data_IF_635419875549
#
_entry.id   IF_635419875549
#
_cell.length_a   1.000
_cell.length_b   1.000
_cell.length_c   1.000
_cell.angle_alpha   90.00
_cell.angle_beta   90.00
_cell.angle_gamma   90.00
#
_symmetry.space_group_name_H-M   'P 1'
#
loop_
_entity.id
_entity.type
_entity.pdbx_description
1 polymer ?
#
# COMPACT_ATOMS: atom_id res chain seq x y z
N UNK A 1 -59.68 -3.87 -43.03
CA UNK A 1 -59.52 -3.02 -42.65
C UNK A 1 -59.38 -2.84 -41.06
N UNK A 2 -58.23 -2.62 -40.70
CA UNK A 2 -57.44 -2.43 -39.40
C UNK A 2 -57.27 -3.60 -38.32
N UNK A 3 -56.50 -3.76 -38.44
CA UNK A 3 -54.58 -3.52 -38.21
C UNK A 3 -54.84 -3.64 -36.52
N UNK A 4 -54.34 -4.60 -35.93
CA UNK A 4 -53.65 -4.88 -34.61
C UNK A 4 -52.29 -4.17 -34.29
N UNK A 5 -52.00 -3.56 -33.33
CA UNK A 5 -50.84 -2.51 -33.30
C UNK A 5 -50.12 -3.69 -32.89
N UNK A 6 -48.22 -3.77 -33.04
CA UNK A 6 -47.74 -4.53 -32.80
C UNK A 6 -47.34 -4.18 -31.02
N UNK A 7 -47.19 -4.74 -30.09
CA UNK A 7 -46.17 -4.30 -29.05
C UNK A 7 -44.92 -4.48 -28.90
N UNK A 8 -44.71 -2.98 -29.09
CA UNK A 8 -43.04 -3.19 -28.79
C UNK A 8 -42.43 -3.37 -27.58
N UNK A 9 -42.50 -4.95 -27.39
CA UNK A 9 -41.28 -5.37 -26.79
C UNK A 9 -39.76 -4.70 -26.63
N UNK A 10 -39.37 -3.30 -25.82
CA UNK A 10 -38.20 -2.86 -25.40
C UNK A 10 -36.90 -3.64 -24.57
N UNK A 11 -36.97 -5.07 -25.43
CA UNK A 11 -35.30 -5.26 -25.13
C UNK A 11 -34.07 -4.24 -25.18
N UNK A 12 -33.86 -3.50 -24.56
CA UNK A 12 -32.89 -2.74 -24.57
C UNK A 12 -31.84 -3.49 -24.29
N UNK A 13 -31.50 -4.53 -25.11
CA UNK A 13 -30.32 -5.04 -24.18
C UNK A 13 -28.38 -3.54 -24.54
N UNK A 14 -28.45 -3.23 -23.58
CA UNK A 14 -27.18 -2.07 -23.26
C UNK A 14 -26.06 -2.67 -22.94
N UNK A 15 -25.93 -3.45 -24.40
CA UNK A 15 -24.37 -3.71 -24.98
C UNK A 15 -23.45 -2.17 -24.64
N UNK A 16 -22.69 -2.62 -23.38
CA UNK A 16 -21.76 -0.91 -23.42
C UNK A 16 -21.05 -1.25 -21.82
N UNK A 17 -21.30 -1.36 -21.22
CA UNK A 17 -21.00 -0.98 -19.48
C UNK A 17 -19.41 -2.58 -19.70
N UNK A 18 -18.77 -2.39 -20.24
CA UNK A 18 -17.37 -3.37 -20.19
C UNK A 18 -17.74 -3.71 -18.86
N UNK A 19 -18.15 -5.54 -18.77
CA UNK A 19 -18.13 -5.57 -17.04
C UNK A 19 -17.07 -5.14 -16.35
N UNK A 20 -17.16 -4.43 -15.42
CA UNK A 20 -16.27 -3.38 -14.55
C UNK A 20 -15.34 -5.22 -14.06
N UNK A 21 -14.11 -5.16 -14.48
CA UNK A 21 -13.14 -6.26 -13.19
C UNK A 21 -12.52 -6.00 -12.31
N UNK A 22 -13.28 -6.04 -11.63
CA UNK A 22 -13.37 -5.57 -10.01
C UNK A 22 -12.40 -6.62 -9.17
N UNK A 23 -12.05 -7.88 -9.85
CA UNK A 23 -11.55 -8.85 -9.24
C UNK A 23 -9.88 -9.13 -9.27
N UNK A 24 -9.37 -7.64 -10.28
CA UNK A 24 -7.77 -7.78 -10.74
C UNK A 24 -6.73 -8.11 -10.16
N UNK A 25 -6.87 -7.96 -8.77
CA UNK A 25 -5.67 -7.80 -7.45
C UNK A 25 -5.58 -9.18 -7.16
N UNK A 26 -6.57 -10.17 -6.52
CA UNK A 26 -6.94 -11.23 -5.69
C UNK A 26 -7.13 -12.31 -7.14
N UNK A 27 -7.72 -12.17 -8.45
CA UNK A 27 -7.14 -12.79 -9.49
C UNK A 27 -5.74 -12.96 -10.17
N UNK A 28 -5.29 -11.76 -10.14
CA UNK A 28 -3.77 -12.19 -9.85
C UNK A 28 -3.01 -12.85 -8.91
N UNK A 29 -3.22 -12.66 -7.91
CA UNK A 29 -2.44 -13.46 -6.55
C UNK A 29 -3.11 -14.89 -6.83
N UNK A 30 -4.32 -14.99 -7.19
CA UNK A 30 -4.64 -16.55 -7.55
C UNK A 30 -3.67 -17.31 -8.40
N UNK A 31 -3.21 -16.32 -9.23
CA UNK A 31 -2.85 -16.83 -10.43
C UNK A 31 -1.12 -16.85 -10.28
N UNK A 32 -0.72 -16.09 -9.11
CA UNK A 32 0.97 -16.35 -9.02
C UNK A 32 1.22 -17.56 -7.99
N UNK A 33 -0.37 -17.86 -7.09
CA UNK A 33 -0.25 -19.48 -6.30
C UNK A 33 0.03 -21.01 -7.17
N UNK A 34 -1.51 -20.39 -8.30
CA UNK A 34 -1.27 -21.73 -8.84
C UNK A 34 0.33 -21.93 -9.53
N UNK A 35 0.73 -20.75 -10.35
CA UNK A 35 2.02 -21.00 -11.37
C UNK A 35 2.92 -21.12 -10.77
N UNK A 36 3.15 -20.21 -8.71
CA UNK A 36 4.56 -21.38 -7.81
C UNK A 36 4.57 -22.82 -7.71
N UNK A 37 3.07 -23.14 -7.79
CA UNK A 37 2.41 -24.30 -7.58
C UNK A 37 2.83 -25.70 -8.92
N UNK A 38 3.20 -24.62 -9.61
CA UNK A 38 3.29 -25.54 -10.74
C UNK A 38 2.26 -26.13 -11.45
N UNK A 39 1.04 -25.43 -11.06
CA UNK A 39 -0.70 -25.99 -11.93
C UNK A 39 -1.21 -25.26 -12.80
N UNK A 40 -1.70 -26.42 -13.40
CA UNK A 40 -2.45 -25.62 -14.86
C UNK A 40 -3.71 -25.21 -14.43
N UNK A 41 -4.82 -24.20 -14.93
CA UNK A 41 -5.86 -24.08 -14.67
C UNK A 41 -7.32 -25.09 -14.35
N UNK A 42 -6.54 -25.76 -15.70
CA UNK A 42 -7.70 -27.38 -14.99
C UNK A 42 -7.34 -27.95 -13.58
N UNK A 43 -6.04 -28.56 -13.95
CA UNK A 43 -5.28 -28.98 -12.49
C UNK A 43 -6.07 -28.69 -11.32
N UNK A 44 -5.75 -26.79 -11.24
CA UNK A 44 -6.05 -25.65 -10.47
C UNK A 44 -7.67 -26.14 -9.93
N UNK A 45 -8.69 -25.98 -11.35
CA UNK A 45 -10.21 -26.43 -11.17
C UNK A 45 -10.71 -27.80 -10.38
N UNK A 46 -10.20 -28.74 -10.50
CA UNK A 46 -9.61 -30.00 -10.09
C UNK A 46 -9.57 -29.75 -8.25
N UNK A 47 -8.85 -29.34 -8.26
CA UNK A 47 -7.94 -28.74 -6.88
C UNK A 47 -9.42 -28.54 -6.06
N UNK A 48 -9.73 -27.25 -6.82
CA UNK A 48 -10.92 -26.54 -6.15
C UNK A 48 -12.31 -27.06 -6.01
N UNK A 49 -12.37 -28.36 -6.81
CA UNK A 49 -13.66 -28.62 -7.09
C UNK A 49 -14.56 -27.81 -8.30
N UNK A 50 -14.23 -27.05 -8.66
CA UNK A 50 -15.00 -25.84 -9.86
C UNK A 50 -15.04 -26.02 -11.20
N UNK A 51 -15.39 -25.21 -11.76
CA UNK A 51 -15.31 -25.20 -13.23
C UNK A 51 -14.11 -24.63 -13.76
N UNK A 52 -13.49 -25.30 -14.86
CA UNK A 52 -11.95 -24.26 -16.02
C UNK A 52 -12.79 -22.95 -16.00
N UNK A 53 -13.85 -22.61 -16.52
CA UNK A 53 -14.28 -21.86 -16.95
C UNK A 53 -14.71 -20.48 -15.21
N UNK A 54 -14.47 -21.43 -14.30
CA UNK A 54 -14.83 -20.42 -13.18
C UNK A 54 -13.37 -19.98 -12.72
N UNK A 55 -12.09 -21.00 -12.94
CA UNK A 55 -10.51 -20.29 -12.28
C UNK A 55 -10.31 -19.38 -13.52
N UNK A 56 -10.81 -19.65 -14.44
CA UNK A 56 -10.52 -18.72 -15.95
C UNK A 56 -11.50 -17.24 -15.57
N UNK A 57 -12.29 -17.36 -15.22
CA UNK A 57 -13.19 -16.23 -14.58
C UNK A 57 -12.28 -15.45 -13.42
N UNK A 58 -11.89 -15.89 -12.65
CA UNK A 58 -11.08 -15.51 -11.21
C UNK A 58 -9.88 -14.73 -11.88
N UNK A 59 -9.19 -16.21 -12.55
CA UNK A 59 -7.82 -15.39 -12.43
C UNK A 59 -7.67 -14.09 -13.39
N UNK A 60 -9.14 -13.71 -14.08
CA UNK A 60 -9.09 -12.95 -14.68
C UNK A 60 -9.70 -11.60 -14.66
N UNK A 61 -9.76 -11.60 -13.34
CA UNK A 61 -10.69 -10.57 -12.86
C UNK A 61 -12.63 -10.46 -13.55
N UNK A 62 -12.41 -11.25 -14.12
CA UNK A 62 -13.75 -11.01 -14.90
C UNK A 62 -15.13 -11.46 -13.67
N UNK A 63 -14.65 -12.64 -13.09
CA UNK A 63 -15.58 -12.96 -11.68
C UNK A 63 -15.07 -12.49 -10.19
N UNK A 64 -15.30 -11.52 -9.66
CA UNK A 64 -14.44 -11.10 -8.25
C UNK A 64 -14.23 -12.54 -7.52
N UNK A 65 -13.31 -12.73 -6.67
CA UNK A 65 -13.64 -13.94 -5.92
C UNK A 65 -14.13 -12.98 -4.80
N UNK A 66 -14.12 -11.89 -4.31
CA UNK A 66 -15.07 -11.27 -3.24
C UNK A 66 -16.44 -11.64 -3.94
N UNK A 67 -17.19 -12.00 -4.50
CA UNK A 67 -18.25 -12.44 -4.92
C UNK A 67 -18.59 -13.95 -4.63
N UNK A 68 -17.38 -15.10 -4.23
CA UNK A 68 -17.44 -16.38 -3.78
C UNK A 68 -17.77 -16.43 -1.77
N UNK A 69 -19.04 -16.72 -1.37
CA UNK A 69 -19.39 -17.11 -0.30
C UNK A 69 -18.12 -17.62 0.30
N UNK A 70 -17.98 -16.90 1.81
CA UNK A 70 -16.45 -16.85 2.65
C UNK A 70 -16.39 -18.13 3.13
N UNK A 71 -17.15 -19.34 2.94
CA UNK A 71 -17.41 -20.76 3.69
C UNK A 71 -16.64 -21.25 2.31
N UNK A 72 -16.71 -21.01 0.94
CA UNK A 72 -16.02 -21.68 -0.24
C UNK A 72 -14.85 -21.09 -0.35
N UNK A 73 -14.44 -19.67 0.24
CA UNK A 73 -12.89 -19.32 0.44
C UNK A 73 -11.72 -19.97 1.22
N UNK A 74 -12.77 -20.19 2.52
CA UNK A 74 -11.85 -21.05 3.70
C UNK A 74 -11.73 -22.23 3.08
N UNK A 75 -12.46 -23.04 2.32
CA UNK A 75 -12.53 -24.24 2.06
C UNK A 75 -11.32 -24.53 0.72
N UNK A 76 -11.14 -23.55 0.10
CA UNK A 76 -10.21 -23.39 -0.93
C UNK A 76 -9.04 -22.70 -0.43
N UNK A 77 -8.92 -22.30 0.52
CA UNK A 77 -7.56 -21.77 1.58
C UNK A 77 -6.89 -23.00 2.30
N UNK A 78 -7.68 -23.77 2.40
CA UNK A 78 -7.26 -25.09 3.05
C UNK A 78 -6.70 -26.13 1.85
N UNK A 79 -7.50 -26.40 0.84
CA UNK A 79 -7.10 -27.25 -0.05
C UNK A 79 -5.84 -26.78 -1.13
N UNK A 80 -5.66 -25.30 -0.78
CA UNK A 80 -4.45 -24.78 -1.83
C UNK A 80 -3.07 -25.00 -0.76
N UNK A 81 -3.57 -24.90 0.74
CA UNK A 81 -2.81 -25.46 1.64
C UNK A 81 -2.08 -26.65 1.37
N UNK A 82 -3.01 -27.42 1.61
CA UNK A 82 -3.09 -29.10 1.76
C UNK A 82 -2.02 -28.96 0.75
N UNK A 83 -2.38 -28.55 -0.42
CA UNK A 83 -1.91 -28.57 -2.00
C UNK A 83 0.00 -28.44 -1.79
N UNK A 84 0.48 -27.39 -1.30
CA UNK A 84 1.51 -26.70 -1.41
C UNK A 84 1.56 -25.64 -1.16
N UNK A 85 0.46 -24.89 -1.35
CA UNK A 85 0.47 -23.13 -1.59
C UNK A 85 1.13 -22.95 -0.34
N UNK A 86 2.13 -21.84 -0.58
CA UNK A 86 2.67 -21.04 0.59
C UNK A 86 1.92 -20.21 1.44
N UNK A 87 2.25 -20.10 2.95
CA UNK A 87 1.06 -19.38 3.84
C UNK A 87 1.57 -18.22 3.19
N UNK A 88 2.74 -17.48 2.93
CA UNK A 88 2.72 -15.90 2.63
C UNK A 88 2.19 -15.52 1.14
N UNK A 89 1.77 -16.68 0.06
CA UNK A 89 1.32 -16.10 -0.73
C UNK A 89 -0.50 -16.86 -0.69
N UNK A 90 -1.16 -17.35 0.48
CA UNK A 90 -2.43 -17.54 1.01
C UNK A 90 -2.86 -16.44 1.57
N UNK A 91 -1.86 -15.65 2.62
CA UNK A 91 -2.17 -14.30 3.27
C UNK A 91 -2.22 -13.35 2.22
N UNK A 92 -1.54 -13.25 1.55
CA UNK A 92 -1.86 -12.28 0.04
C UNK A 92 -2.59 -12.48 -0.22
N UNK A 93 -3.38 -13.34 -0.82
CA UNK A 93 -4.38 -13.52 -1.50
C UNK A 93 -5.87 -12.63 -0.20
N UNK A 94 -5.88 -12.81 1.05
CA UNK A 94 -6.66 -12.42 2.06
C UNK A 94 -6.85 -10.91 1.42
N UNK A 95 -5.35 -10.01 1.48
CA UNK A 95 -5.46 -8.57 1.36
C UNK A 95 -5.46 -8.62 -0.17
N UNK A 96 -5.80 -9.21 -1.14
CA UNK A 96 -5.67 -8.83 -2.14
C UNK A 96 -7.17 -9.05 -2.49
N UNK A 97 -7.97 -9.60 -1.88
CA UNK A 97 -9.44 -9.75 -1.77
C UNK A 97 -10.10 -7.89 -0.93
N UNK A 98 -9.11 -8.07 -0.29
CA UNK A 98 -9.67 -6.50 0.63
C UNK A 98 -9.17 -5.44 -0.11
N UNK A 99 -8.17 -5.19 -1.37
CA UNK A 99 -7.84 -4.41 -2.22
C UNK A 99 -8.91 -4.43 -3.47
N UNK A 100 -9.28 -5.58 -3.44
CA UNK A 100 -10.31 -5.35 -4.87
C UNK A 100 -11.31 -4.44 -4.20
N UNK A 101 -11.92 -4.58 -3.02
CA UNK A 101 -12.99 -4.03 -2.47
C UNK A 101 -12.26 -2.16 -2.56
N UNK A 102 -11.14 -1.96 -2.14
CA UNK A 102 -11.25 -0.92 -1.96
C UNK A 102 -11.22 0.01 -3.21
N UNK A 103 -10.39 -0.64 -4.66
CA UNK A 103 -10.29 -0.12 -6.05
C UNK A 103 -12.06 -0.76 -6.38
N UNK A 104 -12.86 -1.23 -6.36
CA UNK A 104 -14.17 -1.17 -6.62
C UNK A 104 -14.95 0.44 -5.79
N UNK A 105 -14.40 0.25 -4.44
CA UNK A 105 -14.86 1.57 -3.96
C UNK A 105 -14.16 3.12 -4.36
N UNK A 106 -13.00 3.25 -4.75
CA UNK A 106 -12.37 3.94 -5.32
C UNK A 106 -13.14 4.44 -6.64
N UNK A 107 -13.17 3.27 -7.78
CA UNK A 107 -14.03 3.59 -9.49
C UNK A 107 -15.34 3.46 -9.19
N UNK A 108 -16.28 3.24 -7.79
CA UNK A 108 -17.73 3.52 -7.66
C UNK A 108 -17.92 4.57 -7.42
N UNK A 109 -19.20 4.69 -7.29
CA UNK A 109 -19.75 6.25 -7.42
C UNK A 109 -19.28 6.80 -5.79
N UNK A 110 -18.59 7.84 -5.75
CA UNK A 110 -18.39 8.73 -4.20
C UNK A 110 -19.21 8.69 -3.28
N UNK A 111 -19.49 7.93 -2.29
CA UNK A 111 -20.02 7.83 -1.23
C UNK A 111 -19.00 8.34 -0.43
N UNK A 112 -19.37 9.90 0.01
CA UNK A 112 -18.41 10.81 0.58
C UNK A 112 -19.45 10.86 2.09
N UNK A 113 -20.88 10.48 2.16
CA UNK A 113 -21.05 10.89 3.19
C UNK A 113 -22.27 9.37 3.91
N UNK A 114 -21.30 8.85 3.41
CA UNK A 114 -21.54 6.96 3.68
C UNK A 114 -20.12 6.01 4.14
N UNK A 115 -20.61 4.97 4.78
CA UNK A 115 -19.54 4.19 5.07
C UNK A 115 -18.60 3.68 3.49
N UNK A 116 -17.88 4.13 3.25
CA UNK A 116 -16.32 4.49 2.41
C UNK A 116 -15.05 3.68 2.85
N UNK A 117 -14.89 2.17 2.18
CA UNK A 117 -13.82 1.55 2.80
C UNK A 117 -12.53 1.79 2.56
N UNK A 118 -11.91 3.05 1.89
CA UNK A 118 -10.70 4.04 2.20
C UNK A 118 -11.05 4.59 3.23
N UNK A 119 -11.99 5.05 4.04
CA UNK A 119 -12.28 5.72 5.22
C UNK A 119 -12.64 5.28 6.55
N UNK A 120 -12.61 3.71 6.62
CA UNK A 120 -12.96 2.93 7.73
C UNK A 120 -11.72 2.28 8.66
N UNK A 121 -10.61 2.49 8.33
CA UNK A 121 -9.32 1.46 9.09
C UNK A 121 -8.13 2.39 8.26
N UNK A 122 -7.02 2.65 9.19
CA UNK A 122 -6.05 3.28 8.77
C UNK A 122 -5.09 1.83 7.66
N UNK A 123 -5.18 2.33 6.48
CA UNK A 123 -4.41 1.38 5.98
C UNK A 123 -2.91 1.44 6.13
N UNK A 124 -2.38 -0.27 6.22
CA UNK A 124 -0.99 -0.79 6.20
C UNK A 124 -0.58 -0.69 5.22
N UNK A 125 1.08 -0.53 5.12
CA UNK A 125 1.59 -0.68 3.39
C UNK A 125 1.56 -1.72 2.50
N UNK A 126 1.01 -2.98 3.16
CA UNK A 126 0.86 -4.47 2.42
C UNK A 126 -0.59 -4.08 1.34
N UNK A 127 -1.81 -3.25 1.74
CA UNK A 127 -3.24 -2.97 1.11
C UNK A 127 -3.06 -1.21 0.74
N UNK A 128 -1.88 -0.94 0.99
CA UNK A 128 -1.56 0.37 -0.19
C UNK A 128 -1.39 0.14 -1.55
N UNK A 129 0.17 -1.35 -0.78
CA UNK A 129 0.79 -1.47 -2.58
C UNK A 129 -0.26 -2.59 -2.81
N UNK A 130 -0.82 -3.48 -2.94
CA UNK A 130 -1.73 -3.97 -3.53
C UNK A 130 -2.55 -3.38 -4.09
N UNK A 131 -3.22 -2.03 -4.34
CA UNK A 131 -4.43 -1.19 -5.22
C UNK A 131 -3.37 -0.32 -6.18
N UNK A 132 -1.77 -0.25 -5.56
CA UNK A 132 -1.47 0.74 -5.93
C UNK A 132 -0.85 -0.35 -7.34
N UNK A 133 -0.74 -1.53 -7.40
CA UNK A 133 -0.36 -2.19 -8.24
C UNK A 133 -0.34 -2.37 -9.83
N UNK A 134 -1.96 -2.25 -9.73
CA UNK A 134 -2.48 -2.22 -11.00
C UNK A 134 -2.42 -0.54 -11.79
N UNK A 135 -2.18 0.04 -10.54
CA UNK A 135 -2.34 2.02 -10.99
C UNK A 135 -0.74 2.21 -11.50
N UNK A 136 0.38 1.13 -12.27
CA UNK A 136 2.00 0.98 -12.40
C UNK A 136 2.47 1.42 -10.84
N UNK A 137 2.25 0.97 -9.87
CA UNK A 137 3.16 1.33 -8.51
C UNK A 137 3.97 0.26 -8.53
N UNK A 138 4.68 -0.02 -7.93
CA UNK A 138 5.69 -1.40 -7.75
C UNK A 138 5.10 -2.51 -7.32
N UNK A 139 5.66 -4.23 -7.43
CA UNK A 139 5.38 -5.35 -7.00
C UNK A 139 5.18 -4.70 -5.48
N UNK A 140 3.77 -5.42 -5.02
CA UNK A 140 4.09 -5.32 -3.23
C UNK A 140 5.27 -5.84 -2.91
N UNK A 141 5.83 -5.48 -1.75
CA UNK A 141 6.99 -6.05 -1.05
C UNK A 141 6.34 -7.64 -0.26
N UNK A 142 5.34 -7.96 0.08
CA UNK A 142 5.08 -9.00 0.65
C UNK A 142 5.09 -10.31 -0.76
N UNK A 143 5.56 -9.17 -2.31
CA UNK A 143 5.34 -10.65 -3.53
C UNK A 143 6.50 -10.34 -4.10
N UNK A 144 7.35 -9.53 -3.44
CA UNK A 144 9.03 -9.16 -4.27
C UNK A 144 9.73 -10.54 -4.02
N UNK A 145 10.44 -10.94 -4.73
CA UNK A 145 11.43 -11.71 -4.27
C UNK A 145 11.33 -13.10 -4.30
N UNK A 146 9.88 -13.39 -4.57
CA UNK A 146 9.56 -14.91 -4.88
C UNK A 146 10.34 -15.51 -6.01
N UNK A 147 9.80 -17.25 -5.86
CA UNK A 147 11.01 -17.67 -6.55
C UNK A 147 10.47 -17.30 -8.35
N UNK A 148 11.05 -17.68 -9.46
CA UNK A 148 10.40 -17.97 -10.85
C UNK A 148 9.61 -19.19 -10.54
N UNK A 149 8.50 -19.04 -11.19
CA UNK A 149 7.67 -20.00 -10.93
C UNK A 149 7.75 -21.36 -12.16
N UNK A 150 7.58 -22.31 -11.23
CA UNK A 150 7.81 -24.02 -11.71
C UNK A 150 7.83 -24.12 -13.06
N UNK A 151 7.22 -23.73 -14.14
CA UNK A 151 6.87 -23.67 -14.85
C UNK A 151 6.78 -22.35 -15.74
N UNK A 152 7.52 -22.32 -17.09
CA UNK A 152 7.84 -21.38 -17.57
C UNK A 152 6.50 -20.71 -18.16
N UNK A 153 5.88 -19.30 -18.64
CA UNK A 153 5.07 -19.02 -18.70
C UNK A 153 5.10 -19.44 -20.43
N UNK A 154 4.06 -19.90 -21.18
CA UNK A 154 3.74 -19.76 -22.70
C UNK A 154 3.15 -18.31 -22.85
N UNK A 155 3.68 -17.67 -23.81
CA UNK A 155 3.32 -16.69 -24.49
C UNK A 155 3.24 -15.45 -23.85
N UNK A 156 2.59 -14.05 -24.13
CA UNK A 156 2.63 -13.03 -23.26
C UNK A 156 1.40 -13.10 -22.23
N UNK A 157 2.11 -13.15 -21.00
CA UNK A 157 1.05 -12.83 -19.86
C UNK A 157 1.48 -11.69 -19.32
N UNK A 158 0.55 -10.86 -18.75
CA UNK A 158 0.78 -9.68 -17.94
C UNK A 158 1.77 -9.89 -16.76
N UNK A 159 3.09 -9.20 -16.10
CA UNK A 159 3.67 -9.74 -14.86
C UNK A 159 3.07 -8.76 -13.94
N UNK A 160 1.89 -7.99 -14.10
CA UNK A 160 0.90 -7.49 -12.83
C UNK A 160 -0.38 -7.55 -13.08
N UNK A 161 -0.83 -7.37 -11.82
CA UNK A 161 -2.57 -6.72 -12.05
C UNK A 161 -2.84 -5.88 -13.19
N UNK A 162 -3.64 -5.71 -13.90
CA UNK A 162 -3.93 -4.39 -14.91
C UNK A 162 -5.43 -4.15 -14.76
N UNK A 163 -5.60 -2.98 -14.77
CA UNK A 163 -6.91 -1.79 -14.57
C UNK A 163 -6.75 -1.45 -16.10
N UNK A 164 -8.00 -1.68 -16.61
CA UNK A 164 -8.34 -0.62 -18.10
C UNK A 164 -8.41 0.99 -17.80
N UNK A 165 -7.64 0.70 -19.10
CA UNK A 165 -7.50 2.26 -19.30
C UNK A 165 -8.12 3.13 -19.19
N UNK A 166 -9.35 2.84 -19.00
CA UNK A 166 -10.56 3.55 -19.12
C UNK A 166 -11.18 3.47 -16.85
N UNK A 167 -10.87 3.07 -16.44
CA UNK A 167 -10.70 2.39 -15.06
C UNK A 167 -9.55 3.48 -14.56
N UNK A 168 -8.61 3.18 -14.91
CA UNK A 168 -7.26 3.87 -14.63
C UNK A 168 -7.33 5.52 -15.02
N UNK A 169 -7.81 5.84 -15.84
CA UNK A 169 -8.38 7.75 -15.94
C UNK A 169 -8.95 8.08 -15.23
N UNK A 170 -10.32 7.17 -14.82
CA UNK A 170 -11.47 7.51 -13.84
C UNK A 170 -10.69 7.44 -12.44
N UNK A 171 -9.75 6.87 -12.02
CA UNK A 171 -9.12 6.54 -10.49
C UNK A 171 -8.67 7.84 -9.98
N UNK A 172 -7.59 8.45 -10.57
CA UNK A 172 -7.01 9.57 -10.00
C UNK A 172 -7.98 10.64 -9.86
N UNK A 173 -8.43 10.82 -10.73
CA UNK A 173 -9.80 12.18 -10.66
C UNK A 173 -10.71 12.04 -9.39
N UNK A 174 -11.07 10.61 -8.94
CA UNK A 174 -12.04 10.54 -8.16
C UNK A 174 -11.16 10.70 -7.17
N UNK A 175 -9.75 10.15 -7.05
CA UNK A 175 -9.35 9.79 -5.58
C UNK A 175 -9.31 11.57 -4.91
N UNK A 176 -9.00 12.47 -6.23
CA UNK A 176 -9.13 13.69 -6.01
C UNK A 176 -10.16 14.29 -5.63
N UNK A 177 -10.95 14.10 -5.87
CA UNK A 177 -12.25 14.72 -5.47
C UNK A 177 -12.75 14.00 -4.69
N UNK A 178 -12.35 12.96 -4.17
CA UNK A 178 -12.75 12.37 -2.32
C UNK A 178 -11.99 13.20 -1.56
N UNK A 179 -11.07 13.51 -2.05
CA UNK A 179 -10.23 14.50 -0.84
C UNK A 179 -10.46 15.99 -0.71
N UNK A 180 -10.74 16.07 -1.95
CA UNK A 180 -11.70 17.61 -1.98
C UNK A 180 -12.86 17.81 -1.23
N UNK A 181 -13.92 16.37 -1.13
CA UNK A 181 -15.21 16.73 -0.74
C UNK A 181 -15.02 15.50 0.76
N UNK A 182 -13.98 15.09 1.01
CA UNK A 182 -13.59 14.58 2.46
C UNK A 182 -13.67 15.54 3.33
N UNK A 183 -14.42 16.79 4.13
CA UNK A 183 -14.59 17.64 5.06
C UNK A 183 -14.83 17.17 6.88
N UNK A 184 -14.18 18.09 7.41
CA UNK A 184 -14.57 17.29 8.79
C UNK A 184 -13.93 16.01 9.68
N UNK A 185 -13.91 16.21 11.01
CA UNK A 185 -13.13 15.28 11.55
C UNK A 185 -13.37 13.74 11.40
N UNK A 186 -14.61 13.31 10.96
CA UNK A 186 -15.09 11.93 10.42
C UNK A 186 -14.83 11.70 9.42
N UNK A 187 -14.27 12.42 8.32
CA UNK A 187 -14.04 12.00 6.63
C UNK A 187 -12.36 12.22 6.91
N UNK A 188 -11.82 12.75 7.81
CA UNK A 188 -10.25 13.12 7.80
C UNK A 188 -9.17 12.19 7.48
N UNK A 189 -9.58 10.42 7.70
CA UNK A 189 -8.88 9.47 7.64
C UNK A 189 -9.19 9.11 5.77
N UNK A 190 -10.48 9.46 5.19
CA UNK A 190 -10.96 8.83 3.97
C UNK A 190 -10.28 9.79 3.20
N UNK A 191 -10.06 11.43 3.65
CA UNK A 191 -9.22 12.10 2.81
C UNK A 191 -7.51 11.94 2.57
N UNK A 192 -7.12 11.70 3.92
CA UNK A 192 -5.54 11.35 3.72
C UNK A 192 -5.17 10.08 2.86
N UNK A 193 -6.14 9.22 3.08
CA UNK A 193 -5.68 8.15 2.05
C UNK A 193 -6.49 8.08 1.03
N UNK A 194 -7.35 8.99 0.40
CA UNK A 194 -7.16 9.33 -0.78
C UNK A 194 -6.15 10.69 -1.42
N UNK A 195 -6.18 11.23 -0.58
CA UNK A 195 -5.13 11.95 -0.83
C UNK A 195 -3.31 11.30 -0.98
N UNK A 196 -2.95 10.45 -0.37
CA UNK A 196 -1.77 9.78 -0.17
C UNK A 196 -2.16 8.90 -1.65
N UNK A 197 -3.07 8.69 -2.04
CA UNK A 197 -3.50 7.37 -3.52
C UNK A 197 -3.51 8.27 -4.51
N UNK A 198 -3.60 9.26 -4.40
CA UNK A 198 -2.98 10.02 -5.26
C UNK A 198 -2.00 10.62 -5.67
N UNK A 199 -1.24 10.30 -5.09
CA UNK A 199 0.15 10.39 -5.23
C UNK A 199 1.32 9.52 -6.26
N UNK A 200 0.28 8.22 -5.93
CA UNK A 200 0.56 7.60 -7.44
C UNK A 200 0.40 7.74 -9.38
N UNK A 201 -0.66 9.33 -9.40
CA UNK A 201 -0.41 9.83 -10.47
C UNK A 201 0.70 10.15 -10.87
N UNK A 202 1.29 9.98 -12.38
CA UNK A 202 2.31 10.43 -12.94
C UNK A 202 2.00 11.82 -13.40
N UNK A 203 0.91 11.82 -13.86
CA UNK A 203 0.79 13.15 -14.13
C UNK A 203 1.08 15.13 -13.40
N UNK A 204 1.61 15.59 -14.68
CA UNK A 204 2.56 16.47 -13.98
C UNK A 204 2.10 17.91 -13.10
N UNK A 205 0.74 17.46 -13.49
CA UNK A 205 -0.05 19.02 -12.37
C UNK A 205 -0.15 17.99 -11.03
N UNK A 206 0.00 16.90 -10.56
CA UNK A 206 -0.90 16.16 -9.22
C UNK A 206 0.25 16.87 -8.22
N UNK A 207 1.50 17.95 -8.42
CA UNK A 207 2.07 18.02 -6.66
C UNK A 207 1.35 19.52 -6.76
N UNK A 208 0.84 20.16 -8.24
CA UNK A 208 0.26 21.84 -7.86
C UNK A 208 -1.26 21.47 -7.48
N UNK A 209 -1.85 20.93 -7.93
CA UNK A 209 -3.02 20.14 -7.37
C UNK A 209 -3.25 19.81 -5.63
N UNK A 210 -2.25 18.84 -5.15
CA UNK A 210 -1.68 18.30 -4.02
C UNK A 210 -1.73 19.91 -3.14
N UNK A 211 -1.08 20.45 -2.87
CA UNK A 211 -0.72 22.09 -2.77
C UNK A 211 -2.05 23.11 -2.38
N UNK A 212 -3.06 22.86 -3.97
CA UNK A 212 -4.24 24.13 -3.90
C UNK A 212 -5.26 23.00 -2.41
N UNK A 213 -5.45 21.69 -2.41
CA UNK A 213 -6.14 21.10 -1.63
C UNK A 213 -5.80 21.23 0.00
N UNK A 214 -4.56 21.39 0.07
CA UNK A 214 -4.27 21.72 1.72
C UNK A 214 -4.39 23.51 2.10
N UNK A 215 -4.87 24.03 1.16
CA UNK A 215 -4.86 25.58 1.38
C UNK A 215 -6.72 25.46 1.62
N UNK A 216 -7.14 24.69 0.89
CA UNK A 216 -8.98 24.80 1.36
C UNK A 216 -9.05 24.30 2.60
N UNK A 217 -8.53 23.34 3.01
CA UNK A 217 -9.06 22.76 4.51
C UNK A 217 -7.69 22.52 5.35
N UNK A 218 -7.99 23.39 6.23
CA UNK A 218 -6.32 23.46 7.44
C UNK A 218 -6.98 22.62 8.53
N UNK A 219 -6.51 21.61 8.97
CA UNK A 219 -6.73 21.25 10.14
C UNK A 219 -5.75 22.36 11.50
N UNK A 220 -6.51 22.40 12.23
CA UNK A 220 -6.54 23.64 13.70
C UNK A 220 -6.11 22.14 14.52
N UNK A 221 -5.91 21.38 14.97
CA UNK A 221 -5.35 20.05 15.79
C UNK A 221 -3.83 20.01 15.17
N UNK A 222 -2.93 20.04 16.01
CA UNK A 222 -1.37 19.67 16.00
C UNK A 222 -1.31 18.11 14.91
N UNK A 223 -2.10 17.00 15.58
CA UNK A 223 -2.08 15.82 14.69
C UNK A 223 -2.86 15.63 13.34
N UNK A 224 -3.71 16.60 12.97
CA UNK A 224 -4.07 16.84 11.60
C UNK A 224 -3.51 17.82 10.77
N UNK A 225 -2.17 18.27 11.33
CA UNK A 225 -1.40 19.44 10.56
C UNK A 225 -0.32 18.73 10.15
N UNK A 226 0.33 17.36 11.35
CA UNK A 226 0.77 17.09 11.28
C UNK A 226 0.90 16.11 9.61
N UNK A 227 -0.05 15.24 9.85
CA UNK A 227 -0.56 14.04 8.99
C UNK A 227 -0.75 14.89 7.65
N UNK A 228 -0.78 16.03 7.45
CA UNK A 228 -1.37 16.55 6.26
C UNK A 228 0.56 16.93 5.81
N UNK A 229 1.10 17.00 6.46
CA UNK A 229 2.65 17.80 6.25
C UNK A 229 3.32 15.95 5.82
N UNK A 230 3.07 14.91 6.45
CA UNK A 230 3.90 14.11 6.17
C UNK A 230 3.30 13.34 4.93
N UNK A 231 1.61 13.78 4.44
CA UNK A 231 1.07 13.37 3.32
C UNK A 231 1.43 13.56 2.18
N UNK A 232 1.79 15.21 2.00
CA UNK A 232 2.36 16.19 1.05
C UNK A 232 4.22 15.84 0.86
N UNK A 233 4.77 15.61 2.23
CA UNK A 233 5.85 15.25 2.21
C UNK A 233 6.41 14.01 1.17
N UNK A 234 5.44 12.91 1.76
CA UNK A 234 5.66 11.30 1.09
C UNK A 234 5.34 11.71 -0.78
N UNK A 235 4.57 12.49 -0.97
CA UNK A 235 4.17 12.44 -2.46
C UNK A 235 4.68 13.71 -3.31
N UNK A 236 5.00 14.37 -2.92
CA UNK A 236 6.21 15.63 -2.82
C UNK A 236 7.09 14.22 -3.31
N UNK A 237 7.93 13.72 -2.50
CA UNK A 237 9.45 12.96 -2.87
C UNK A 237 9.30 11.72 -3.45
N UNK A 238 8.11 11.24 -3.96
CA UNK A 238 7.54 10.66 -4.92
C UNK A 238 7.86 11.25 -6.66
N UNK A 239 7.51 12.57 -6.22
CA UNK A 239 7.99 13.31 -7.57
C UNK A 239 9.22 14.32 -7.83
N UNK A 240 10.40 13.42 -6.65
CA UNK A 240 11.43 14.07 -6.74
C UNK A 240 11.66 15.02 -6.12
N UNK A 241 10.42 16.26 -5.38
CA UNK A 241 10.58 17.27 -4.29
C UNK A 241 11.50 17.13 -2.93
N UNK A 242 12.24 16.85 -3.29
CA UNK A 242 13.04 16.52 -2.13
C UNK A 242 12.47 17.38 -0.60
N UNK A 243 12.74 18.85 -1.13
CA UNK A 243 13.23 19.50 -0.25
C UNK A 243 11.59 20.03 0.77
N UNK A 244 10.57 19.36 0.52
CA UNK A 244 9.39 18.94 1.19
C UNK A 244 9.49 17.85 2.47
N UNK A 245 10.92 17.06 1.74
CA UNK A 245 10.77 15.42 2.60
C UNK A 245 11.75 16.39 3.78
N UNK A 246 12.73 17.29 3.61
CA UNK A 246 13.54 18.04 4.42
C UNK A 246 12.93 18.90 5.00
N UNK A 247 11.66 19.80 4.49
CA UNK A 247 11.27 20.62 5.50
C UNK A 247 10.41 19.55 6.71
N UNK A 248 9.35 18.63 5.97
CA UNK A 248 8.76 17.84 6.83
C UNK A 248 9.84 17.57 8.17
N UNK A 249 10.71 16.82 7.47
CA UNK A 249 11.89 16.60 9.25
C UNK A 249 12.04 17.32 10.04
N UNK A 250 12.78 18.47 8.81
CA UNK A 250 13.21 19.90 9.89
C UNK A 250 12.05 20.73 10.93
N UNK A 251 10.84 20.63 10.83
CA UNK A 251 9.83 21.27 10.91
C UNK A 251 9.00 20.25 12.09
N UNK A 252 8.24 19.05 11.31
CA UNK A 252 7.44 18.22 11.97
C UNK A 252 8.01 16.86 12.99
N UNK A 253 9.28 16.81 12.55
CA UNK A 253 10.30 16.06 13.51
C UNK A 253 11.07 16.77 14.42
N UNK A 254 10.76 18.04 14.69
CA UNK A 254 11.91 18.63 15.62
C UNK A 254 11.85 18.43 17.29
N UNK A 255 10.86 18.29 17.63
CA UNK A 255 10.70 17.46 18.93
C UNK A 255 10.47 15.81 19.27
N UNK A 256 10.37 15.47 20.70
CA UNK A 256 10.17 14.12 20.44
C UNK A 256 8.39 13.81 20.42
N UNK A 257 7.64 14.51 20.54
CA UNK A 257 6.07 14.22 20.23
C UNK A 257 5.98 14.36 18.58
N UNK A 258 6.84 15.00 17.38
CA UNK A 258 7.10 14.69 15.97
C UNK A 258 7.40 13.13 16.29
N UNK A 259 8.57 13.33 16.63
CA UNK A 259 9.63 11.91 16.20
C UNK A 259 8.71 10.53 16.95
N UNK A 260 8.16 10.58 17.94
CA UNK A 260 7.49 9.35 18.88
C UNK A 260 6.48 9.06 17.66
N UNK A 261 5.61 10.05 17.06
CA UNK A 261 4.43 9.81 15.83
C UNK A 261 4.90 9.79 14.62
N UNK A 262 6.59 9.74 14.71
CA UNK A 262 6.57 9.31 13.03
C UNK A 262 6.61 7.11 12.91
N UNK A 263 7.28 7.32 14.38
CA UNK A 263 7.57 5.65 14.89
C UNK A 263 6.27 4.86 14.98
N UNK A 264 5.42 5.51 15.54
CA UNK A 264 4.05 4.99 16.10
C UNK A 264 3.36 4.62 14.24
N UNK A 265 3.68 5.50 13.48
CA UNK A 265 2.99 5.33 12.26
C UNK A 265 3.92 4.50 11.30
N UNK A 266 5.10 4.55 11.60
CA UNK A 266 5.67 3.83 10.68
C UNK A 266 5.84 1.80 10.81
N UNK A 267 5.78 2.43 12.73
CA UNK A 267 5.36 0.26 13.42
C UNK A 267 4.13 0.39 13.29
N UNK A 268 3.18 0.87 12.48
CA UNK A 268 1.93 0.72 12.13
C UNK A 268 1.95 0.17 10.67
N UNK A 269 2.27 1.14 10.10
CA UNK A 269 2.52 0.84 8.57
C UNK A 269 2.89 0.00 8.06
N UNK A 270 4.17 -0.44 8.62
CA UNK A 270 4.99 -1.64 8.15
C UNK A 270 4.29 -3.24 8.87
N UNK A 271 3.36 -2.84 9.95
CA UNK A 271 2.43 -3.83 10.78
C UNK A 271 3.61 -4.71 11.41
N UNK A 272 4.22 -4.16 12.08
CA UNK A 272 4.90 -4.53 13.50
C UNK A 272 3.73 -4.38 14.54
N UNK A 273 2.46 -3.76 14.69
CA UNK A 273 1.49 -3.86 15.59
C UNK A 273 0.62 -4.96 14.58
N UNK A 274 -0.01 -5.51 15.61
CA UNK A 274 -1.05 -6.56 15.28
C UNK A 274 -2.42 -5.95 15.45
N UNK A 275 -2.73 -4.74 15.78
CA UNK A 275 -3.80 -4.20 16.17
C UNK A 275 -4.50 -3.58 14.52
N UNK A 276 -5.79 -3.49 14.67
CA UNK A 276 -5.99 -2.55 13.10
C UNK A 276 -6.71 -1.60 13.66
N UNK A 277 -5.93 -0.28 13.16
CA UNK A 277 -6.22 0.86 13.78
C UNK A 277 -7.25 1.73 13.18
N UNK A 278 -8.52 1.98 13.74
CA UNK A 278 -10.05 2.75 13.02
C UNK A 278 -9.84 4.30 12.83
N UNK A 279 -8.52 4.85 13.45
CA UNK A 279 -8.82 5.98 13.72
C UNK A 279 -6.89 6.87 13.28
N UNK A 280 -6.37 8.11 13.23
CA UNK A 280 -5.18 8.22 13.33
C UNK A 280 -4.65 8.63 15.06
N UNK A 281 -5.53 8.86 15.72
CA UNK A 281 -5.28 8.74 17.27
C UNK A 281 -4.50 8.11 17.76
N UNK A 282 -4.10 6.91 17.42
CA UNK A 282 -2.65 6.05 18.07
C UNK A 282 -1.22 7.11 17.46
N UNK A 283 -1.57 7.63 16.45
CA UNK A 283 0.00 8.00 16.09
C UNK A 283 0.46 9.33 17.23
N UNK A 284 -0.57 9.47 18.07
CA UNK A 284 -0.34 10.94 19.05
C UNK A 284 0.04 10.20 20.05
N UNK A 285 -0.35 9.07 20.26
CA UNK A 285 0.20 8.15 21.86
C UNK A 285 2.19 8.52 21.71
N UNK A 286 2.35 8.26 23.48
CA UNK A 286 3.68 8.03 23.35
C UNK A 286 4.26 6.47 22.31
N UNK A 287 5.56 6.74 22.62
CA UNK A 287 6.16 5.99 21.76
C UNK A 287 5.53 4.41 22.88
N UNK A 288 4.91 3.42 22.25
CA UNK A 288 4.39 2.14 23.21
C UNK A 288 5.72 1.14 22.96
N UNK A 289 5.59 0.84 23.87
CA UNK A 289 6.51 -0.54 24.33
C UNK A 289 5.99 -1.73 23.76
N UNK A 290 4.55 -1.54 23.24
CA UNK A 290 3.67 -2.63 22.44
C UNK A 290 4.67 -3.54 21.26
N UNK A 291 5.07 -2.69 21.02
CA UNK A 291 6.19 -3.12 19.20
C UNK A 291 7.52 -3.40 19.96
N UNK A 292 8.12 -3.84 19.73
CA UNK A 292 9.64 -4.54 19.57
C UNK A 292 10.67 -3.41 19.19
N UNK A 293 10.26 -3.35 17.68
CA UNK A 293 11.39 -2.07 16.62
C UNK A 293 12.07 -3.45 15.81
N UNK A 294 12.12 -4.58 15.87
CA UNK A 294 13.14 -5.27 15.01
C UNK A 294 12.65 -5.35 13.60
N UNK A 295 11.46 -5.50 13.07
CA UNK A 295 10.61 -5.73 12.18
C UNK A 295 10.93 -4.23 11.32
N UNK A 296 10.60 -3.37 12.00
CA UNK A 296 10.84 -1.44 11.96
C UNK A 296 12.04 -1.46 11.31
N UNK A 297 13.20 -1.82 12.38
CA UNK A 297 14.70 -1.52 11.87
C UNK A 297 14.84 -2.32 10.62
N UNK A 298 14.94 -3.05 10.38
CA UNK A 298 14.83 -4.25 9.60
C UNK A 298 14.50 -3.41 8.04
N UNK A 299 12.90 -2.78 8.07
CA UNK A 299 12.15 -2.18 7.12
C UNK A 299 12.79 -0.61 6.45
N UNK A 300 13.87 -0.14 7.67
CA UNK A 300 14.17 1.09 7.10
C UNK A 300 15.25 1.18 7.25
N UNK A 301 16.55 0.38 7.59
CA UNK A 301 17.24 -0.11 7.16
C UNK A 301 17.79 -0.55 5.47
N UNK A 302 16.71 -1.09 5.22
CA UNK A 302 16.75 -1.32 3.68
C UNK A 302 16.55 -0.25 2.57
N UNK A 303 15.54 0.78 3.13
CA UNK A 303 15.97 1.79 2.46
C UNK A 303 17.17 2.92 2.59
N UNK A 304 18.22 2.41 3.45
CA UNK A 304 19.57 3.26 3.02
C UNK A 304 20.12 2.89 1.79
N UNK A 305 19.97 3.40 0.69
CA UNK A 305 20.14 3.30 -0.51
C UNK A 305 20.52 4.58 -1.34
N UNK A 306 21.58 5.05 -1.90
CA UNK A 306 21.53 5.90 -2.74
C UNK A 306 19.96 6.23 -4.03
N UNK A 307 19.56 7.37 -4.29
CA UNK A 307 18.33 7.84 -4.99
C UNK A 307 17.02 7.03 -4.00
N UNK A 308 17.20 6.48 -3.22
CA UNK A 308 15.74 6.07 -2.28
C UNK A 308 14.44 7.35 -2.13
N UNK A 309 13.98 7.12 -2.45
CA UNK A 309 12.77 8.43 -2.36
C UNK A 309 12.47 8.81 -1.09
N UNK A 310 12.47 7.91 -0.11
CA UNK A 310 12.26 8.14 1.66
C UNK A 310 13.49 7.89 1.92
N UNK A 311 15.05 8.25 1.69
CA UNK A 311 15.89 8.32 1.96
C UNK A 311 16.15 8.73 3.31
N UNK A 312 16.23 10.14 3.53
CA UNK A 312 16.05 11.21 4.49
C UNK A 312 15.36 10.98 5.68
N UNK A 313 14.17 10.69 5.37
CA UNK A 313 12.92 10.32 6.32
C UNK A 313 13.65 8.94 6.61
N UNK A 314 14.01 7.86 6.45
CA UNK A 314 14.73 6.75 6.98
C UNK A 314 15.80 6.65 7.45
N UNK A 315 16.67 7.43 7.46
CA UNK A 315 17.67 7.78 8.14
C UNK A 315 17.43 8.57 9.50
N UNK A 316 16.64 9.57 8.96
CA UNK A 316 15.93 10.43 10.69
C UNK A 316 15.37 9.27 11.31
N UNK A 317 14.47 8.23 10.66
CA UNK A 317 13.23 7.53 11.33
C UNK A 317 14.46 6.56 12.31
N UNK A 318 15.42 5.91 11.81
CA UNK A 318 16.69 5.06 12.64
C UNK A 318 17.07 5.31 14.04
N UNK A 319 17.56 7.04 12.90
CA UNK A 319 18.48 7.88 14.48
C UNK A 319 17.10 7.82 15.65
N UNK A 320 16.38 8.18 15.72
CA UNK A 320 15.05 8.41 16.57
C UNK A 320 14.87 6.86 17.33
N UNK A 321 14.71 6.38 16.33
CA UNK A 321 13.98 4.49 16.54
C UNK A 321 14.94 4.15 18.14
N UNK A 322 17.12 4.50 17.18
CA UNK A 322 17.84 3.88 18.25
C UNK A 322 17.95 4.99 19.38
N UNK A 323 17.61 6.24 19.53
CA UNK A 323 17.80 6.80 20.60
C UNK A 323 16.72 6.39 21.72
N UNK A 324 15.57 6.08 20.77
CA UNK A 324 13.92 4.64 21.49
C UNK A 324 14.41 4.02 22.32
N UNK A 325 15.27 3.46 21.54
CA UNK A 325 15.71 1.78 21.55
C UNK A 325 16.99 1.30 21.66
N UNK A 326 17.87 1.36 22.36
CA UNK A 326 19.47 1.68 21.76
C UNK A 326 19.64 -0.03 21.49
N UNK A 327 18.92 -0.97 22.80
CA UNK A 327 19.03 -2.28 22.70
C UNK A 327 18.63 -3.16 21.23
N UNK A 328 18.01 -2.82 20.50
CA UNK A 328 17.83 -2.93 18.44
C UNK A 328 18.77 -3.35 17.68
N UNK A 329 20.45 -2.60 18.56
CA UNK A 329 21.68 -2.54 17.94
C UNK A 329 22.63 -3.71 18.45
N UNK A 330 21.94 -4.55 19.34
CA UNK A 330 22.52 -5.88 20.35
C UNK A 330 21.49 -6.77 19.67
N UNK A 331 20.83 -6.31 19.38
CA UNK A 331 19.73 -7.87 18.62
C UNK A 331 19.68 -8.24 16.37
N UNK A 332 20.07 -9.00 16.53
CA UNK A 332 19.66 -9.61 15.10
C UNK A 332 20.36 -9.41 13.79
N UNK A 333 19.56 -10.26 12.37
CA UNK A 333 20.21 -9.26 11.21
C UNK A 333 20.05 -7.86 10.85
N UNK A 334 18.74 -7.49 11.29
CA UNK A 334 18.99 -6.26 11.11
C UNK A 334 20.11 -5.42 11.20
N UNK A 335 20.66 -5.11 12.55
CA UNK A 335 21.68 -4.30 12.78
C UNK A 335 23.03 -4.39 11.67
N UNK A 336 23.10 -5.84 10.95
CA UNK A 336 23.69 -6.53 10.44
C UNK A 336 23.44 -5.58 9.18
N UNK A 337 22.66 -5.70 8.45
CA UNK A 337 22.16 -5.08 7.70
C UNK A 337 22.17 -3.64 7.25
N UNK A 338 21.77 -2.82 8.75
CA UNK A 338 22.09 -1.68 8.79
C UNK A 338 23.75 -1.09 8.71
N UNK A 339 24.55 -1.84 9.13
CA UNK A 339 25.87 -1.44 9.33
C UNK A 339 26.80 -1.42 7.92
N UNK A 340 25.98 -2.43 7.43
CA UNK A 340 26.45 -2.86 5.72
C UNK A 340 26.26 -1.51 4.46
N UNK A 341 24.69 -1.04 5.14
CA UNK A 341 24.11 -0.02 4.42
C UNK A 341 24.67 1.33 4.66
N UNK A 342 24.65 2.05 5.87
CA UNK A 342 24.95 3.02 6.50
C UNK A 342 26.73 2.99 6.11
N UNK A 343 27.37 2.27 6.30
CA UNK A 343 28.79 2.29 5.50
C UNK A 343 28.93 2.91 4.48
N UNK A 344 27.87 2.19 3.36
CA UNK A 344 28.01 2.20 2.10
C UNK A 344 26.94 3.74 1.47
N UNK A 345 26.42 4.27 2.66
CA UNK A 345 25.98 5.54 2.28
C UNK A 345 27.18 6.67 2.54
N UNK A 346 27.65 6.55 3.67
CA UNK A 346 28.30 7.38 4.15
C UNK A 346 29.68 8.20 3.14
N UNK A 347 29.75 6.92 2.42
CA UNK A 347 30.91 7.15 0.98
C UNK A 347 29.91 7.88 -0.07
N UNK A 348 28.94 7.92 0.30
CA UNK A 348 28.52 9.42 -0.93
C UNK A 348 28.69 10.72 -0.70
N UNK A 349 29.48 11.25 -1.51
CA UNK A 349 30.03 12.66 -1.28
C UNK A 349 28.39 13.83 -1.80
N UNK A 350 27.45 13.28 -2.02
CA UNK A 350 26.56 14.44 -1.97
C UNK A 350 25.47 14.20 -1.05
N UNK A 351 25.54 14.24 0.41
CA UNK A 351 24.47 13.86 1.36
C UNK A 351 24.27 14.58 2.04
N UNK A 352 22.95 15.37 2.29
CA UNK A 352 22.50 16.26 2.96
C UNK A 352 23.11 16.10 4.34
N UNK A 353 23.49 17.82 4.65
CA UNK A 353 24.35 17.94 6.32
C UNK A 353 23.61 17.32 7.45
N UNK A 354 22.29 17.84 7.55
CA UNK A 354 21.41 16.84 8.46
C UNK A 354 21.94 15.34 8.68
N UNK A 355 21.60 14.66 7.08
CA UNK A 355 21.46 13.15 6.70
C UNK A 355 22.45 12.74 7.55
N UNK A 356 23.79 13.02 7.26
CA UNK A 356 25.25 12.82 6.98
C UNK A 356 25.14 12.93 8.67
N UNK A 357 25.35 13.65 9.83
CA UNK A 357 25.22 14.19 10.85
C UNK A 357 24.38 12.60 11.82
N UNK A 358 23.17 12.73 11.28
CA UNK A 358 22.72 11.33 11.88
C UNK A 358 23.03 9.91 11.61
N UNK A 359 23.50 9.78 10.23
CA UNK A 359 24.22 8.39 9.94
C UNK A 359 25.60 8.45 10.65
N UNK A 360 26.36 9.58 11.21
CA UNK A 360 27.79 9.60 12.13
C UNK A 360 27.18 8.84 13.28
N UNK A 361 25.75 9.61 13.58
CA UNK A 361 25.31 8.79 14.85
C UNK A 361 25.15 7.49 15.01
N UNK A 362 24.54 7.53 14.09
CA UNK A 362 24.15 6.21 13.92
C UNK A 362 24.76 4.73 13.75
N UNK A 363 25.98 5.18 13.19
CA UNK A 363 27.35 4.51 13.42
C UNK A 363 28.37 4.48 14.71
N UNK A 364 28.03 5.90 15.02
CA UNK A 364 28.94 5.90 16.52
C UNK A 364 27.79 4.85 17.47
N UNK A 365 26.92 5.14 17.41
CA UNK A 365 25.62 3.78 18.35
C UNK A 365 26.22 2.84 18.08
N UNK A 366 26.41 2.04 16.59
CA UNK A 366 26.82 0.88 16.21
C UNK A 366 28.20 0.65 17.07
N UNK A 367 29.17 1.26 17.17
CA UNK A 367 30.25 1.41 17.75
C UNK A 367 30.23 0.76 19.39
N UNK A 368 29.33 2.03 19.79
CA UNK A 368 29.39 1.55 20.85
C UNK A 368 28.25 0.13 21.65
N UNK A 369 27.64 0.10 20.99
CA UNK A 369 26.81 -1.52 21.11
C UNK A 369 27.51 -3.13 20.97
N UNK A 370 28.90 -2.73 19.95
CA UNK A 370 29.57 -3.80 19.79
C UNK A 370 30.76 -3.78 20.77
N UNK A 371 31.17 -3.01 21.31
CA UNK A 371 31.94 -2.93 22.63
C UNK A 371 30.97 -3.56 23.54
#
# INVERSE_FOLDING_TARGET
MMGGKPRETRTRSTSGDARRRSGIVSGHVLRMIREQNGRTRDELAELLEVSLDTVAGWESGRRPLTSVPVAHLLAFRHRMQAAGASAQLLEALGRALEADVLLSAALGPAHIDGPNPLGSMVLRRELVELPAWPLGGPVPETLSGLPAPVKARRGPVPASPELSATDRSRFFPRMRETAERARGRRAFLLRRQALYLSGYDRAPDTIARLADQRRAERPQDWLGLWLNGRSLATVGARHGDRDRMTYFIDTALADDRGEAANLNYWAYWIGETWTTELSDDFIASPVSRSWLGEKLLGHLAQGFAPGHVFMDLKVHSVWTLLRARPDLLRSGAAGRVLRGRAAMLLDEEDLPAGVKRELEGIVYAMRLAAG
#
